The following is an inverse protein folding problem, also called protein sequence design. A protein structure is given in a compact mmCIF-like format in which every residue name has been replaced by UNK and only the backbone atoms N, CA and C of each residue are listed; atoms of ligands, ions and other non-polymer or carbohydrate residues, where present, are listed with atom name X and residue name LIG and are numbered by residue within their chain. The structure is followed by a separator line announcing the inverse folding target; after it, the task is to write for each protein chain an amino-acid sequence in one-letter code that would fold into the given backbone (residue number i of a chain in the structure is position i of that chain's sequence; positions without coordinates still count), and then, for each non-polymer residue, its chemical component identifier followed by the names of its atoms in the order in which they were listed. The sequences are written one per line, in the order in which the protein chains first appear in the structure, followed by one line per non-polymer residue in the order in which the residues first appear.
data_IF_205472731303
#
_entry.id   IF_205472731303
#
_cell.length_a   1.000
_cell.length_b   1.000
_cell.length_c   1.000
_cell.angle_alpha   90.00
_cell.angle_beta   90.00
_cell.angle_gamma   90.00
#
_symmetry.space_group_name_H-M   'P 1'
#
loop_
_entity.id
_entity.type
_entity.pdbx_description
1 polymer ?
#
# COMPACT_ATOMS: atom_id res chain seq x y z
N UNK A 1 52.06 30.48 -5.39
CA UNK A 1 51.78 28.71 -5.81
C UNK A 1 51.15 28.17 -4.79
N UNK A 2 50.11 28.02 -3.90
CA UNK A 2 49.52 26.76 -2.88
C UNK A 2 48.20 26.50 -3.56
N UNK A 3 48.12 25.29 -3.27
CA UNK A 3 47.20 24.47 -3.87
C UNK A 3 45.96 24.46 -3.35
N UNK A 4 44.80 25.12 -4.50
CA UNK A 4 43.28 25.41 -3.91
C UNK A 4 42.63 23.93 -2.73
N UNK A 5 42.14 24.50 -1.53
CA UNK A 5 41.87 23.09 -1.07
C UNK A 5 40.12 23.10 -1.41
N UNK A 6 40.20 22.03 -2.68
CA UNK A 6 38.40 21.18 -3.15
C UNK A 6 37.75 20.69 -1.66
N UNK A 7 37.04 21.75 -1.23
CA UNK A 7 36.26 21.13 -0.51
C UNK A 7 35.22 19.49 -1.03
N UNK A 8 34.97 18.56 -0.66
CA UNK A 8 34.42 17.48 -1.60
C UNK A 8 32.83 17.56 -0.75
N UNK A 9 31.83 18.15 -1.97
CA UNK A 9 30.88 17.99 -1.50
C UNK A 9 30.37 16.62 -1.31
N UNK A 10 31.05 15.55 -1.96
CA UNK A 10 30.63 14.14 -1.13
C UNK A 10 30.96 13.93 -0.30
N UNK A 11 31.53 14.54 0.97
CA UNK A 11 31.52 14.40 2.71
C UNK A 11 30.57 15.12 3.12
N UNK A 12 29.31 16.16 2.48
CA UNK A 12 28.58 16.62 2.97
C UNK A 12 27.06 15.95 2.78
N UNK A 13 27.15 15.15 1.30
CA UNK A 13 25.67 13.97 1.29
C UNK A 13 26.29 12.89 2.22
N UNK A 14 27.03 12.66 2.49
CA UNK A 14 27.25 11.43 3.12
C UNK A 14 27.02 11.28 4.45
N UNK A 15 27.66 12.41 5.51
CA UNK A 15 26.46 12.80 6.23
C UNK A 15 25.39 13.44 6.61
N UNK A 16 24.72 13.98 5.15
CA UNK A 16 23.11 13.87 5.49
C UNK A 16 22.58 12.50 4.68
N UNK A 17 23.01 12.03 4.71
CA UNK A 17 22.48 10.50 4.41
C UNK A 17 22.41 9.53 5.32
N UNK A 18 23.55 9.59 6.23
CA UNK A 18 24.05 9.35 7.97
C UNK A 18 22.58 9.67 8.96
N UNK A 19 22.66 11.10 9.09
CA UNK A 19 21.50 11.64 9.54
C UNK A 19 20.10 11.54 8.80
N UNK A 20 19.88 10.14 7.74
CA UNK A 20 18.72 10.54 7.84
C UNK A 20 18.09 8.75 8.82
N UNK A 21 18.64 8.51 9.21
CA UNK A 21 18.46 6.93 9.77
C UNK A 21 18.51 6.84 11.21
N UNK A 22 17.97 7.88 11.98
CA UNK A 22 17.62 8.20 13.15
C UNK A 22 16.24 6.97 13.81
N UNK A 23 16.34 5.79 13.49
CA UNK A 23 15.75 4.64 13.91
C UNK A 23 16.40 3.02 14.23
N UNK A 24 17.05 3.16 13.96
CA UNK A 24 17.94 1.96 14.14
C UNK A 24 18.26 1.84 16.13
N UNK A 25 17.18 0.71 16.50
CA UNK A 25 17.68 0.58 17.91
C UNK A 25 18.70 -0.73 18.00
N UNK A 26 19.14 0.41 19.16
CA UNK A 26 20.80 0.12 19.37
C UNK A 26 20.96 -1.55 19.28
N UNK A 27 21.49 -2.16 18.87
CA UNK A 27 21.24 -3.69 19.31
C UNK A 27 22.69 -4.08 20.49
N UNK A 28 22.05 -4.89 21.71
CA UNK A 28 23.17 -5.76 22.70
C UNK A 28 23.08 -6.71 22.15
N UNK A 29 24.75 -7.53 23.03
CA UNK A 29 24.76 -8.85 22.94
C UNK A 29 24.42 -9.60 24.21
N UNK A 30 24.71 -10.90 24.27
CA UNK A 30 24.32 -11.08 25.97
C UNK A 30 24.61 -10.20 26.98
N UNK A 31 26.11 -10.14 26.65
CA UNK A 31 27.61 -9.66 27.84
C UNK A 31 26.76 -8.32 28.03
N UNK A 32 26.34 -7.19 27.26
CA UNK A 32 25.62 -5.99 27.16
C UNK A 32 24.19 -6.31 28.09
N UNK A 33 23.53 -6.98 27.84
CA UNK A 33 22.09 -7.39 28.11
C UNK A 33 22.26 -7.70 29.77
N UNK A 34 23.12 -8.05 29.88
CA UNK A 34 23.53 -8.85 31.36
C UNK A 34 23.92 -7.31 32.33
N UNK A 35 24.82 -6.76 31.75
CA UNK A 35 25.12 -5.51 31.70
C UNK A 35 24.29 -4.60 32.41
N UNK A 36 22.97 -4.25 31.68
CA UNK A 36 22.10 -3.40 31.61
C UNK A 36 21.16 -4.12 32.89
N UNK A 37 20.75 -5.39 32.53
CA UNK A 37 19.97 -5.82 33.94
C UNK A 37 20.64 -5.51 34.86
N UNK A 38 21.93 -6.02 35.27
CA UNK A 38 22.39 -5.38 36.73
C UNK A 38 22.91 -4.34 37.10
N UNK A 39 22.66 -2.96 35.87
CA UNK A 39 22.79 -1.86 36.57
C UNK A 39 22.00 -1.32 37.92
N UNK A 40 22.34 -0.17 38.17
CA UNK A 40 21.50 -0.23 39.36
C UNK A 40 20.32 0.49 39.11
N UNK A 41 19.86 1.15 38.28
CA UNK A 41 18.65 1.27 37.02
C UNK A 41 17.83 0.43 36.68
N UNK A 42 18.64 -1.01 36.76
CA UNK A 42 18.13 -1.95 35.98
C UNK A 42 17.62 -1.80 34.42
N UNK A 43 16.60 -2.67 33.97
CA UNK A 43 15.81 -2.52 32.59
C UNK A 43 14.82 -3.42 32.62
N UNK A 44 13.55 -3.00 32.00
CA UNK A 44 12.63 -3.26 31.65
C UNK A 44 12.49 -4.55 30.71
N UNK A 45 12.25 -5.47 31.11
CA UNK A 45 12.63 -6.43 29.62
C UNK A 45 11.37 -6.85 29.08
N UNK A 46 11.01 -6.63 28.12
CA UNK A 46 9.69 -6.70 27.18
C UNK A 46 9.91 -8.06 26.28
N UNK A 47 9.25 -8.99 26.49
CA UNK A 47 9.30 -9.82 25.49
C UNK A 47 8.13 -10.12 24.66
N UNK A 48 8.46 -9.94 23.29
CA UNK A 48 7.58 -10.03 22.12
C UNK A 48 6.92 -11.09 21.75
N UNK A 49 7.50 -12.50 22.71
CA UNK A 49 7.47 -13.79 21.96
C UNK A 49 5.28 -14.16 22.61
N UNK A 50 4.76 -14.45 21.78
CA UNK A 50 3.39 -14.76 22.06
C UNK A 50 3.57 -16.05 22.88
N UNK A 51 2.83 -16.21 23.69
CA UNK A 51 2.93 -18.02 24.42
C UNK A 51 1.53 -18.06 24.36
N UNK A 52 1.16 -19.66 23.94
CA UNK A 52 0.13 -20.74 23.70
C UNK A 52 -0.61 -20.14 22.83
N UNK A 53 -1.03 -19.04 22.20
CA UNK A 53 -1.78 -18.87 21.06
C UNK A 53 -1.30 -19.51 19.87
N UNK A 54 -0.24 -19.58 19.36
CA UNK A 54 0.41 -19.77 18.20
C UNK A 54 1.26 -21.55 18.27
N UNK A 55 0.35 -22.32 19.29
CA UNK A 55 1.14 -23.29 19.69
C UNK A 55 2.34 -23.61 19.97
N UNK A 56 2.87 -23.04 20.28
CA UNK A 56 4.50 -23.07 21.07
C UNK A 56 4.78 -22.59 22.57
N UNK A 57 5.63 -23.46 23.10
CA UNK A 57 5.82 -23.40 24.44
C UNK A 57 6.87 -22.63 24.11
N UNK A 58 7.16 -21.40 24.77
CA UNK A 58 7.80 -20.39 24.93
C UNK A 58 9.49 -20.31 25.61
N UNK A 59 9.94 -21.53 25.94
CA UNK A 59 10.66 -22.35 26.90
C UNK A 59 11.57 -21.76 28.07
N UNK A 60 10.63 -20.79 28.73
CA UNK A 60 11.59 -19.75 29.66
C UNK A 60 11.71 -18.38 28.89
N UNK A 61 11.50 -17.46 30.04
CA UNK A 61 11.79 -16.11 29.34
C UNK A 61 13.20 -15.51 30.88
N UNK A 62 13.38 -14.35 30.36
CA UNK A 62 14.73 -13.74 30.73
C UNK A 62 13.45 -13.26 32.23
N UNK A 63 14.52 -13.56 33.40
CA UNK A 63 13.77 -13.45 35.32
C UNK A 63 13.64 -11.61 35.01
N UNK A 64 11.95 -11.88 35.10
CA UNK A 64 11.43 -10.31 35.46
C UNK A 64 10.90 -9.63 34.03
N UNK A 65 10.99 -10.33 32.84
CA UNK A 65 10.13 -10.13 32.12
C UNK A 65 9.39 -9.56 31.74
N UNK A 66 8.35 -8.87 31.06
CA UNK A 66 7.26 -8.86 30.95
C UNK A 66 6.56 -9.07 29.63
N UNK A 67 5.67 -10.14 29.11
CA UNK A 67 5.12 -10.62 27.92
C UNK A 67 4.43 -9.64 27.27
N UNK A 68 4.53 -8.77 26.25
CA UNK A 68 3.65 -7.97 25.82
C UNK A 68 3.84 -7.81 24.36
N UNK A 69 3.03 -8.68 23.31
CA UNK A 69 3.06 -8.96 21.87
C UNK A 69 3.40 -7.94 20.98
N UNK A 70 3.67 -7.87 19.83
CA UNK A 70 4.08 -6.99 18.86
C UNK A 70 2.76 -5.27 19.03
N UNK A 71 1.72 -6.04 18.56
CA UNK A 71 0.48 -5.59 18.69
C UNK A 71 -0.31 -5.16 19.68
N UNK A 72 0.01 -5.27 20.90
CA UNK A 72 0.00 -4.80 22.58
C UNK A 72 0.72 -4.38 23.04
N UNK A 73 1.95 -3.85 22.56
CA UNK A 73 3.36 -3.18 23.04
C UNK A 73 2.93 -1.56 22.56
N UNK A 74 2.28 -0.82 21.38
CA UNK A 74 1.74 0.28 21.55
C UNK A 74 0.59 1.07 22.47
N UNK A 75 0.17 -0.09 23.11
CA UNK A 75 -0.83 0.25 23.75
C UNK A 75 -0.11 0.43 25.49
N UNK A 76 0.69 -0.37 25.66
CA UNK A 76 1.34 -0.81 26.64
C UNK A 76 1.91 0.09 27.04
N UNK A 77 3.27 0.83 26.29
CA UNK A 77 4.09 1.67 25.89
C UNK A 77 3.09 3.57 26.26
N UNK A 78 1.41 3.00 25.64
CA UNK A 78 1.21 4.72 25.99
C UNK A 78 0.38 4.65 27.24
N UNK A 79 0.31 3.51 27.95
CA UNK A 79 -0.74 3.35 28.99
C UNK A 79 0.26 2.88 30.05
N UNK A 80 1.32 2.42 30.00
CA UNK A 80 2.37 1.85 31.64
C UNK A 80 2.35 3.43 31.98
N UNK A 81 2.90 3.16 33.47
CA UNK A 81 3.40 4.47 34.35
C UNK A 81 5.05 4.28 34.20
N UNK A 82 5.39 4.15 33.15
CA UNK A 82 7.11 4.49 32.97
C UNK A 82 7.67 5.74 32.14
N UNK A 83 8.56 5.78 32.97
CA UNK A 83 9.42 7.02 32.64
C UNK A 83 10.23 6.69 31.11
N UNK A 84 10.28 7.90 30.62
CA UNK A 84 11.01 7.69 29.15
C UNK A 84 12.40 7.85 28.92
N UNK A 85 12.88 8.20 30.72
CA UNK A 85 14.22 7.73 30.53
C UNK A 85 14.62 6.31 31.20
N UNK A 86 13.56 5.05 31.44
CA UNK A 86 13.90 3.80 31.72
C UNK A 86 14.73 3.36 30.46
N UNK A 87 15.19 2.58 30.96
CA UNK A 87 15.66 1.32 30.07
C UNK A 87 15.01 0.44 29.96
N UNK A 88 15.08 0.20 28.85
CA UNK A 88 13.90 -0.90 27.80
C UNK A 88 15.10 -1.92 26.97
N UNK A 89 14.72 -3.49 27.59
CA UNK A 89 15.83 -4.32 26.48
C UNK A 89 14.25 -5.07 26.27
N UNK A 90 14.08 -5.04 24.42
CA UNK A 90 13.43 -5.75 23.77
C UNK A 90 13.64 -7.21 23.20
N UNK A 91 13.25 -7.96 23.57
CA UNK A 91 13.39 -9.17 22.91
C UNK A 91 12.33 -9.98 22.22
N UNK A 92 12.94 -10.64 21.21
CA UNK A 92 11.80 -11.74 20.01
C UNK A 92 12.47 -13.15 20.38
N UNK A 93 12.09 -14.17 19.69
CA UNK A 93 12.91 -15.34 18.96
C UNK A 93 14.34 -15.01 18.42
N UNK A 94 14.40 -14.53 17.80
CA UNK A 94 15.79 -14.11 16.69
C UNK A 94 16.16 -12.71 16.36
N UNK A 95 15.63 -11.71 17.01
CA UNK A 95 15.87 -10.47 17.40
C UNK A 95 15.70 -9.51 16.04
N UNK A 96 14.43 -9.95 15.08
CA UNK A 96 13.78 -9.71 14.44
C UNK A 96 12.98 -8.49 14.24
N UNK A 97 11.66 -9.45 15.60
CA UNK A 97 10.35 -8.34 16.08
C UNK A 97 11.05 -7.16 16.96
N UNK A 98 11.96 -7.66 17.87
CA UNK A 98 12.56 -6.76 18.84
C UNK A 98 12.78 -5.33 17.98
N UNK A 99 13.43 -5.19 17.11
CA UNK A 99 13.95 -3.94 16.40
C UNK A 99 12.18 -3.46 16.02
N UNK A 100 11.46 -3.97 15.07
CA UNK A 100 10.41 -3.21 15.06
C UNK A 100 9.88 -2.97 16.18
N UNK A 101 9.84 -3.69 17.01
CA UNK A 101 9.30 -2.72 18.86
C UNK A 101 10.08 -1.90 19.62
N UNK A 102 11.45 -2.01 19.04
CA UNK A 102 12.19 -0.68 19.53
C UNK A 102 11.83 0.49 19.19
N UNK A 103 11.88 0.28 17.88
CA UNK A 103 11.30 1.65 16.56
C UNK A 103 9.92 2.06 17.67
N UNK A 104 9.36 1.05 17.65
CA UNK A 104 7.69 1.54 18.37
C UNK A 104 8.00 2.75 19.76
N UNK A 105 9.04 2.04 19.81
CA UNK A 105 9.04 2.62 21.56
C UNK A 105 10.14 3.91 21.54
N UNK A 106 11.37 4.03 20.79
CA UNK A 106 11.44 5.46 20.53
C UNK A 106 10.79 6.10 19.83
N UNK A 107 9.60 5.81 18.90
CA UNK A 107 8.26 6.51 18.47
C UNK A 107 7.58 7.27 20.02
N UNK A 108 7.62 6.65 20.78
CA UNK A 108 7.02 7.31 21.80
C UNK A 108 7.49 7.81 22.88
N UNK A 109 8.72 7.87 22.21
CA UNK A 109 9.87 9.34 22.95
C UNK A 109 10.72 8.45 24.48
N UNK A 110 10.70 7.03 24.20
CA UNK A 110 11.75 6.33 25.26
C UNK A 110 12.65 6.54 25.00
N UNK A 111 13.68 7.21 25.69
CA UNK A 111 14.94 7.38 25.21
C UNK A 111 15.92 6.42 25.13
N UNK A 112 16.28 5.02 26.06
CA UNK A 112 16.91 4.43 26.10
C UNK A 112 16.43 2.96 25.86
N UNK A 113 16.43 2.41 24.38
CA UNK A 113 15.61 1.54 24.16
C UNK A 113 17.06 0.92 23.35
N UNK A 114 16.74 -0.82 23.64
CA UNK A 114 18.09 -1.61 22.92
C UNK A 114 17.26 -2.94 22.68
N UNK A 115 17.83 -3.65 21.21
CA UNK A 115 16.89 -5.00 21.31
C UNK A 115 18.35 -6.00 22.00
N UNK A 116 18.35 -7.41 22.03
CA UNK A 116 18.92 -8.07 22.10
C UNK A 116 18.93 -8.84 20.82
N UNK A 117 20.52 -8.98 20.42
CA UNK A 117 21.32 -9.52 19.13
C UNK A 117 21.08 -10.91 19.14
N UNK A 118 20.26 -11.37 18.17
CA UNK A 118 19.91 -12.78 18.10
C UNK A 118 18.73 -13.25 18.69
N UNK A 119 18.05 -12.49 19.58
CA UNK A 119 17.00 -12.68 20.47
C UNK A 119 17.34 -13.64 21.21
N UNK A 120 16.32 -14.78 22.17
CA UNK A 120 16.29 -15.39 22.96
C UNK A 120 17.33 -17.04 22.57
N UNK A 121 17.22 -17.08 21.31
CA UNK A 121 18.09 -17.93 20.74
C UNK A 121 19.68 -17.79 21.42
N UNK A 122 20.16 -16.78 21.31
CA UNK A 122 21.58 -16.42 21.61
C UNK A 122 21.47 -16.33 23.43
N UNK A 123 20.48 -16.46 23.91
CA UNK A 123 20.42 -15.92 25.23
C UNK A 123 20.81 -17.17 26.16
N UNK A 124 21.90 -17.18 26.23
CA UNK A 124 22.40 -18.44 27.59
C UNK A 124 22.57 -18.11 28.97
N UNK A 125 22.05 -16.81 29.23
CA UNK A 125 21.92 -16.66 30.63
C UNK A 125 20.70 -17.40 31.30
N UNK A 126 20.19 -17.74 32.39
CA UNK A 126 19.18 -18.27 33.04
C UNK A 126 17.69 -17.80 33.16
N UNK A 127 16.85 -18.54 32.43
CA UNK A 127 15.84 -18.55 31.88
C UNK A 127 15.10 -18.70 32.99
N UNK A 128 13.79 -18.19 33.82
CA UNK A 128 12.70 -18.37 34.20
C UNK A 128 11.71 -18.93 34.06
N UNK A 129 10.23 -19.25 34.59
CA UNK A 129 9.28 -18.81 34.00
C UNK A 129 9.11 -18.49 32.68
N UNK A 130 8.14 -18.52 31.82
CA UNK A 130 7.71 -17.74 30.88
C UNK A 130 6.71 -16.69 31.46
N UNK A 131 7.35 -15.42 30.94
CA UNK A 131 7.09 -14.13 31.56
C UNK A 131 5.39 -13.96 31.17
N UNK A 132 4.91 -13.55 32.25
CA UNK A 132 3.35 -13.28 32.10
C UNK A 132 2.95 -12.89 31.80
N UNK A 133 1.67 -12.60 31.04
CA UNK A 133 0.73 -11.65 29.97
C UNK A 133 1.02 -10.17 30.66
N UNK A 134 0.87 -9.01 30.17
CA UNK A 134 0.24 -7.75 30.92
C UNK A 134 -1.09 -7.72 31.40
N UNK A 135 -1.62 -7.18 32.35
CA UNK A 135 -2.87 -7.26 32.21
C UNK A 135 -3.94 -6.33 31.20
N UNK A 136 -4.64 -6.86 31.45
CA UNK A 136 -5.74 -6.49 30.11
C UNK A 136 -6.24 -5.39 29.92
N UNK A 137 -5.75 -4.25 30.63
CA UNK A 137 -6.64 -2.73 31.03
C UNK A 137 -5.05 -2.00 30.03
N UNK A 138 -3.71 -2.96 29.82
CA UNK A 138 -2.86 -2.32 29.38
C UNK A 138 -2.87 -2.86 27.96
N UNK A 139 -3.52 -3.78 27.84
CA UNK A 139 -3.14 -4.28 26.38
C UNK A 139 -3.78 -3.50 25.02
N UNK A 140 -4.98 -2.78 26.07
CA UNK A 140 -6.19 -2.15 24.72
C UNK A 140 -4.74 -1.22 24.30
N UNK A 141 -5.49 -1.35 23.08
CA UNK A 141 -4.90 -0.02 21.91
C UNK A 141 -4.94 1.63 22.72
N UNK A 142 -3.99 2.50 22.23
CA UNK A 142 -4.12 3.61 22.39
C UNK A 142 -5.45 4.55 21.99
N UNK A 143 -5.79 5.25 22.14
CA UNK A 143 -7.20 6.17 21.66
C UNK A 143 -6.31 6.95 21.08
N UNK A 144 -6.45 7.28 20.10
CA UNK A 144 -6.47 8.99 19.14
C UNK A 144 -6.83 9.38 19.10
N UNK A 145 -6.43 10.44 20.05
CA UNK A 145 -6.68 12.04 19.98
C UNK A 145 -7.23 13.01 18.59
N UNK A 146 -8.74 12.74 18.42
CA UNK A 146 -9.26 12.44 17.60
C UNK A 146 -10.55 13.77 17.88
N UNK A 147 -9.91 15.33 16.82
CA UNK A 147 -10.75 16.37 16.57
C UNK A 147 -12.07 16.12 16.57
N UNK A 148 -13.23 17.17 16.56
CA UNK A 148 -14.41 17.18 16.08
C UNK A 148 -14.33 16.74 14.78
N UNK A 149 -13.69 17.55 14.03
CA UNK A 149 -13.35 17.68 12.46
C UNK A 149 -12.96 15.89 11.68
N UNK A 150 -11.99 15.75 12.69
CA UNK A 150 -11.13 13.85 12.31
C UNK A 150 -12.32 13.09 12.50
N UNK A 151 -13.46 13.30 13.41
CA UNK A 151 -14.14 12.11 13.95
C UNK A 151 -15.57 12.46 12.30
N UNK A 152 -15.95 13.32 12.23
CA UNK A 152 -16.71 14.00 11.15
C UNK A 152 -16.41 13.56 9.80
N UNK A 153 -14.50 13.76 9.56
CA UNK A 153 -13.83 12.76 8.07
C UNK A 153 -14.48 11.40 8.08
N UNK A 154 -13.67 11.18 9.07
CA UNK A 154 -14.23 9.11 9.19
C UNK A 154 -15.19 8.89 9.05
N UNK A 155 -16.63 10.03 9.43
CA UNK A 155 -18.25 9.26 8.73
C UNK A 155 -18.25 9.86 7.40
N UNK A 156 -17.73 10.96 7.08
CA UNK A 156 -17.66 11.67 5.72
C UNK A 156 -17.65 10.61 4.86
N UNK A 157 -15.79 10.83 4.90
CA UNK A 157 -15.61 9.57 3.43
C UNK A 157 -15.71 7.90 3.96
N UNK A 158 -15.06 7.27 5.35
CA UNK A 158 -15.56 6.03 5.58
C UNK A 158 -16.68 5.20 4.70
N UNK A 159 -18.13 6.28 5.69
CA UNK A 159 -19.66 6.13 5.10
C UNK A 159 -20.13 6.48 4.09
N UNK A 160 -20.25 7.49 4.07
CA UNK A 160 -20.67 8.72 2.38
C UNK A 160 -19.93 8.30 1.33
N UNK A 161 -18.70 8.88 1.49
CA UNK A 161 -17.73 8.82 0.18
C UNK A 161 -17.52 7.49 -0.38
N UNK A 162 -17.25 6.33 0.63
CA UNK A 162 -17.15 5.02 0.67
C UNK A 162 -18.69 4.12 -0.11
N UNK A 163 -19.34 4.46 0.14
CA UNK A 163 -20.70 4.14 -0.43
C UNK A 163 -21.17 4.49 -2.00
N UNK A 164 -20.75 5.81 -1.86
CA UNK A 164 -21.27 6.60 -3.01
C UNK A 164 -20.01 6.23 -4.63
N UNK A 165 -18.94 5.96 -3.99
CA UNK A 165 -18.03 5.24 -5.25
C UNK A 165 -18.33 4.02 -5.57
N UNK A 166 -18.60 2.90 -4.63
CA UNK A 166 -18.88 1.79 -4.56
C UNK A 166 -19.89 1.41 -5.30
N UNK A 167 -21.03 2.34 -5.17
CA UNK A 167 -22.80 1.79 -5.68
C UNK A 167 -21.98 2.87 -7.42
N UNK A 168 -21.47 4.10 -7.48
CA UNK A 168 -20.63 4.55 -8.82
C UNK A 168 -20.13 3.29 -10.04
N UNK A 169 -19.37 2.58 -8.89
CA UNK A 169 -18.38 1.90 -9.77
C UNK A 169 -19.03 0.80 -10.37
N UNK A 170 -20.21 -0.29 -9.46
CA UNK A 170 -21.03 -1.07 -9.86
C UNK A 170 -21.80 0.01 -11.08
N UNK A 171 -22.58 0.97 -10.83
CA UNK A 171 -23.05 1.49 -12.23
C UNK A 171 -22.49 1.55 -13.62
N UNK A 172 -21.12 1.82 -13.14
CA UNK A 172 -20.17 2.03 -14.28
C UNK A 172 -19.83 0.19 -14.68
N UNK A 173 -20.17 -0.80 -13.84
CA UNK A 173 -19.64 -2.02 -14.08
C UNK A 173 -21.42 -2.36 -15.00
N UNK A 174 -22.24 -2.24 -14.84
CA UNK A 174 -23.28 -2.08 -15.31
C UNK A 174 -23.89 -1.30 -17.20
N UNK A 175 -23.43 0.04 -16.84
CA UNK A 175 -22.81 0.36 -18.41
C UNK A 175 -21.98 -0.36 -19.25
N UNK A 176 -21.42 -1.04 -18.70
CA UNK A 176 -20.52 -1.68 -19.55
C UNK A 176 -20.72 -3.33 -19.69
N UNK A 177 -22.13 -3.60 -19.18
CA UNK A 177 -21.78 -4.97 -19.02
C UNK A 177 -22.31 -6.21 -20.38
N UNK A 178 -22.95 -5.09 -21.69
CA UNK A 178 -22.82 -5.72 -22.70
C UNK A 178 -22.02 -5.56 -24.04
N UNK A 179 -21.01 -5.02 -23.16
CA UNK A 179 -19.91 -4.44 -23.94
C UNK A 179 -18.94 -6.00 -24.25
N UNK A 180 -18.79 -5.64 -26.03
CA UNK A 180 -17.59 -6.70 -26.15
C UNK A 180 -15.88 -6.55 -26.61
N UNK A 181 -15.74 -5.14 -26.38
CA UNK A 181 -14.23 -4.27 -26.64
C UNK A 181 -13.44 -4.75 -26.35
N UNK A 182 -12.94 -5.04 -26.22
CA UNK A 182 -11.73 -6.06 -25.06
C UNK A 182 -11.37 -5.03 -24.05
N UNK A 183 -11.20 -3.59 -24.32
CA UNK A 183 -10.65 -2.34 -23.73
C UNK A 183 -12.11 -2.28 -22.41
N UNK A 184 -13.13 -2.09 -22.85
CA UNK A 184 -14.25 -1.90 -22.22
C UNK A 184 -14.67 -3.35 -21.33
N UNK A 185 -14.28 -4.55 -21.98
CA UNK A 185 -14.40 -5.23 -21.14
C UNK A 185 -13.58 -5.37 -19.74
N UNK A 186 -11.75 -4.90 -19.79
CA UNK A 186 -10.84 -5.09 -19.01
C UNK A 186 -11.46 -3.86 -17.72
N UNK A 187 -12.12 -2.69 -18.14
CA UNK A 187 -12.87 -2.02 -17.71
C UNK A 187 -13.69 -2.06 -16.88
N UNK A 188 -14.74 -2.75 -17.11
CA UNK A 188 -16.10 -3.07 -16.45
C UNK A 188 -15.04 -4.62 -15.40
N UNK A 189 -13.88 -5.39 -15.83
CA UNK A 189 -13.25 -5.87 -14.85
C UNK A 189 -12.86 -5.29 -13.47
N UNK A 190 -11.93 -4.47 -13.95
CA UNK A 190 -11.58 -2.80 -13.18
C UNK A 190 -12.60 -2.82 -11.95
N UNK A 191 -13.85 -2.24 -12.46
CA UNK A 191 -14.92 -1.82 -11.36
C UNK A 191 -15.47 -2.97 -10.81
N UNK A 192 -15.69 -4.23 -11.40
CA UNK A 192 -16.04 -5.31 -10.07
C UNK A 192 -14.72 -5.78 -9.63
N UNK A 193 -13.63 -5.35 -9.52
CA UNK A 193 -12.25 -5.46 -8.80
C UNK A 193 -12.44 -4.57 -7.70
N UNK A 194 -12.75 -3.51 -8.16
CA UNK A 194 -12.43 -2.27 -7.44
C UNK A 194 -13.84 -2.56 -6.00
N UNK A 195 -15.01 -2.53 -6.99
CA UNK A 195 -15.88 -2.90 -5.61
C UNK A 195 -15.65 -4.00 -5.03
N UNK A 196 -15.21 -5.22 -5.54
CA UNK A 196 -14.59 -6.67 -4.46
C UNK A 196 -14.38 -6.14 -3.71
N UNK A 197 -12.73 -5.14 -3.93
CA UNK A 197 -12.22 -4.75 -3.01
C UNK A 197 -12.47 -3.90 -1.42
N UNK A 198 -13.48 -2.80 -2.05
CA UNK A 198 -14.10 -2.40 -0.93
C UNK A 198 -15.18 -2.72 -0.16
N UNK A 199 -15.91 -3.78 -1.14
CA UNK A 199 -16.80 -4.67 -0.32
C UNK A 199 -15.84 -5.16 1.08
N UNK A 200 -14.34 -5.81 0.68
CA UNK A 200 -13.72 -6.40 1.80
C UNK A 200 -13.37 -5.54 3.30
N UNK A 201 -12.93 -4.58 3.15
CA UNK A 201 -12.53 -3.44 3.52
C UNK A 201 -13.99 -3.12 4.49
N UNK A 202 -15.26 -3.02 3.70
CA UNK A 202 -16.41 -3.30 4.33
C UNK A 202 -16.81 -4.25 5.41
N UNK A 203 -16.71 -5.30 4.89
CA UNK A 203 -16.49 -6.61 5.46
C UNK A 203 -15.96 -6.34 6.82
N UNK A 204 -14.70 -6.15 6.86
CA UNK A 204 -13.63 -6.03 8.01
C UNK A 204 -14.04 -5.20 9.03
N UNK A 205 -14.58 -4.91 8.73
CA UNK A 205 -15.43 -2.66 9.16
C UNK A 205 -16.54 -3.75 10.09
N UNK A 206 -17.38 -4.07 9.36
CA UNK A 206 -18.80 -4.63 10.09
C UNK A 206 -18.34 -5.87 10.87
N UNK A 207 -17.43 -6.75 10.58
CA UNK A 207 -18.16 -8.04 11.03
C UNK A 207 -16.75 -8.71 11.98
N UNK A 208 -15.61 -8.19 11.52
CA UNK A 208 -14.19 -8.10 12.26
C UNK A 208 -13.76 -6.87 12.97
N UNK A 209 -14.73 -5.70 13.39
CA UNK A 209 -13.98 -5.24 14.15
C UNK A 209 -12.54 -4.08 13.29
N UNK A 210 -12.28 -4.44 11.69
CA UNK A 210 -11.31 -3.93 11.62
C UNK A 210 -9.85 -4.97 11.54
N UNK A 211 -10.12 -5.61 12.24
CA UNK A 211 -8.67 -7.05 12.98
C UNK A 211 -8.35 -7.83 12.02
N UNK A 212 -9.03 -8.05 10.47
CA UNK A 212 -8.60 -9.32 10.44
C UNK A 212 -8.00 -8.75 9.09
N UNK A 213 -6.35 -9.32 9.28
CA UNK A 213 -5.50 -9.16 8.00
C UNK A 213 -5.50 -9.60 6.65
N UNK A 214 -6.48 -10.85 6.95
CA UNK A 214 -6.81 -11.41 5.80
C UNK A 214 -8.32 -10.89 4.83
N UNK A 215 -8.92 -10.73 5.17
CA UNK A 215 -10.22 -9.47 4.59
C UNK A 215 -9.26 -8.06 3.87
N UNK A 216 -8.61 -7.87 4.90
CA UNK A 216 -7.78 -6.13 4.69
C UNK A 216 -6.64 -7.01 2.93
N UNK A 217 -6.25 -8.33 3.69
CA UNK A 217 -5.17 -8.47 2.05
C UNK A 217 -5.94 -8.81 0.88
N UNK A 218 -7.30 -8.99 1.14
CA UNK A 218 -8.23 -8.89 -0.23
C UNK A 218 -9.17 -7.54 -0.89
N UNK A 219 -9.01 -6.96 0.38
CA UNK A 219 -9.38 -5.33 -0.07
C UNK A 219 -8.11 -4.98 -0.67
N UNK A 220 -6.91 -5.37 -0.55
CA UNK A 220 -5.83 -4.68 -1.02
C UNK A 220 -5.59 -5.78 -2.25
N UNK A 221 -5.77 -6.68 -2.84
CA UNK A 221 -5.96 -7.32 -3.77
C UNK A 221 -6.88 -6.80 -4.40
N UNK A 222 -8.13 -6.22 -4.29
CA UNK A 222 -9.05 -5.79 -5.32
C UNK A 222 -8.76 -3.94 -5.67
N UNK A 223 -8.04 -3.90 -4.92
CA UNK A 223 -7.15 -2.13 -5.41
C UNK A 223 -5.78 -2.15 -6.49
N UNK A 224 -4.94 -3.68 -6.09
CA UNK A 224 -4.15 -4.24 -7.26
C UNK A 224 -4.94 -4.34 -8.46
N UNK A 225 -5.86 -5.16 -8.22
CA UNK A 225 -6.63 -5.52 -9.27
C UNK A 225 -6.88 -4.55 -10.15
N UNK A 226 -7.96 -3.57 -9.74
CA UNK A 226 -8.06 -2.02 -10.19
C UNK A 226 -7.33 -1.42 -10.53
N UNK A 227 -5.76 -1.04 -10.45
CA UNK A 227 -4.60 -0.43 -10.41
C UNK A 227 -4.44 -1.51 -11.76
N UNK A 228 -4.46 -2.56 -12.23
CA UNK A 228 -4.29 -3.31 -13.08
C UNK A 228 -4.61 -2.96 -14.04
N UNK A 229 -6.03 -3.15 -13.74
CA UNK A 229 -7.26 -3.82 -15.07
C UNK A 229 -7.24 -2.10 -15.86
N UNK A 230 -7.36 -1.60 -14.75
CA UNK A 230 -8.17 0.00 -15.03
C UNK A 230 -7.17 0.78 -16.65
N UNK A 231 -5.93 1.16 -16.10
CA UNK A 231 -5.13 1.45 -17.49
C UNK A 231 -4.60 0.65 -18.43
N UNK A 232 -5.09 -1.02 -18.07
CA UNK A 232 -4.62 -1.59 -19.30
C UNK A 232 -5.76 -1.33 -20.32
N UNK A 233 -7.16 -1.82 -19.85
CA UNK A 233 -8.50 -1.33 -20.29
C UNK A 233 -8.36 -0.23 -21.18
N UNK A 234 -7.70 1.00 -20.70
CA UNK A 234 -7.55 2.59 -21.69
C UNK A 234 -6.84 2.12 -22.67
N UNK A 235 -5.56 1.34 -22.30
CA UNK A 235 -4.52 1.62 -23.69
C UNK A 235 -4.98 0.35 -24.29
N UNK A 236 -6.11 -0.89 -24.11
CA UNK A 236 -6.10 -1.29 -24.95
C UNK A 236 -7.65 -1.01 -26.21
N UNK A 237 -8.11 0.01 -25.06
CA UNK A 237 -9.04 0.62 -25.94
C UNK A 237 -8.47 1.80 -26.94
N UNK A 238 -7.71 2.44 -26.49
CA UNK A 238 -6.34 3.84 -26.99
C UNK A 238 -6.14 2.66 -28.59
N UNK A 239 -5.80 1.43 -28.46
CA UNK A 239 -5.33 0.72 -29.15
C UNK A 239 -6.11 0.40 -30.13
N UNK A 240 -7.73 -0.51 -29.56
CA UNK A 240 -8.29 -0.86 -30.64
C UNK A 240 -8.89 0.32 -31.42
N UNK A 241 -8.74 1.53 -31.03
CA UNK A 241 -9.65 2.23 -31.85
C UNK A 241 -8.63 3.68 -32.26
N UNK A 242 -7.01 3.87 -31.63
CA UNK A 242 -6.53 5.02 -32.27
C UNK A 242 -5.29 4.46 -32.85
N UNK A 243 -4.75 3.29 -32.25
CA UNK A 243 -2.99 3.00 -32.32
C UNK A 243 -3.32 1.83 -33.73
N UNK A 244 -3.66 0.89 -33.32
CA UNK A 244 -3.63 0.10 -33.97
C UNK A 244 -2.73 -1.24 -34.58
N UNK A 245 -1.87 -1.25 -32.96
CA UNK A 245 -0.33 -1.54 -32.74
C UNK A 245 -0.58 -3.30 -33.10
N UNK A 246 -1.39 -4.03 -32.82
CA UNK A 246 -1.25 -5.38 -33.19
C UNK A 246 -2.24 -5.38 -34.40
N UNK A 247 -2.84 -4.73 -34.77
CA UNK A 247 -3.14 -4.73 -36.07
C UNK A 247 -1.99 -4.84 -37.01
N UNK A 248 -1.45 -5.53 -38.25
CA UNK A 248 -0.26 -5.14 -39.20
C UNK A 248 -0.81 -4.25 -40.21
N UNK A 249 -2.31 -4.42 -40.59
CA UNK A 249 -2.93 -4.05 -41.70
C UNK A 249 -3.52 -2.80 -41.58
N UNK A 250 -3.99 -2.60 -40.38
CA UNK A 250 -4.88 -1.04 -39.69
C UNK A 250 -3.72 -0.03 -39.98
N UNK A 251 -3.88 1.37 -40.70
CA UNK A 251 -3.29 2.38 -40.31
C UNK A 251 -3.74 3.04 -39.00
N UNK A 252 -2.42 3.49 -38.43
CA UNK A 252 -2.63 4.20 -37.06
C UNK A 252 -3.06 5.81 -37.16
N UNK A 253 -3.58 6.24 -36.88
CA UNK A 253 -4.88 7.77 -36.60
C UNK A 253 -3.08 8.68 -36.26
N UNK A 254 -2.62 8.46 -35.36
CA UNK A 254 -1.88 9.16 -34.96
C UNK A 254 -0.45 9.16 -35.65
N UNK A 255 -0.26 8.12 -37.04
CA UNK A 255 0.77 8.44 -37.64
C UNK A 255 1.42 9.73 -38.43
N UNK A 256 0.54 10.35 -38.83
CA UNK A 256 1.43 12.04 -38.78
C UNK A 256 1.93 12.68 -37.80
N UNK A 257 1.74 12.19 -36.59
CA UNK A 257 3.00 12.87 -35.97
C UNK A 257 4.36 12.40 -36.14
N UNK A 258 4.28 10.75 -36.32
CA UNK A 258 5.34 9.69 -36.57
C UNK A 258 6.02 10.46 -38.00
N UNK A 259 5.50 10.63 -38.81
CA UNK A 259 6.03 10.11 -40.43
C UNK A 259 5.76 8.97 -40.86
N UNK A 260 6.99 8.44 -40.44
CA UNK A 260 6.68 7.07 -40.58
C UNK A 260 6.21 5.73 -39.63
N UNK A 261 6.09 4.65 -40.15
CA UNK A 261 5.06 3.92 -38.96
C UNK A 261 6.66 2.63 -39.06
N UNK A 262 6.67 2.15 -37.80
CA UNK A 262 7.38 0.88 -37.50
C UNK A 262 6.36 -0.28 -38.25
N UNK A 263 5.13 -0.52 -38.59
CA UNK A 263 4.32 -1.54 -38.66
C UNK A 263 4.91 -1.96 -40.46
N UNK A 264 5.21 -1.27 -41.11
CA UNK A 264 4.99 -0.65 -42.23
C UNK A 264 7.02 -0.47 -42.80
N UNK A 265 7.58 0.51 -42.06
CA UNK A 265 8.88 0.70 -42.32
C UNK A 265 9.88 0.44 -40.86
N UNK A 266 11.47 0.26 -41.58
CA UNK A 266 12.33 -0.18 -40.37
C UNK A 266 12.86 1.19 -39.20
N UNK A 267 11.95 1.54 -38.68
CA UNK A 267 11.81 2.42 -37.81
C UNK A 267 11.08 2.62 -36.47
N UNK A 268 11.58 2.99 -35.19
CA UNK A 268 10.65 2.45 -33.64
C UNK A 268 9.98 3.55 -33.60
N UNK A 269 8.79 2.88 -32.70
CA UNK A 269 7.88 2.93 -32.39
C UNK A 269 7.67 4.00 -31.33
N UNK A 270 7.22 5.41 -31.33
CA UNK A 270 6.89 6.46 -30.22
C UNK A 270 6.53 5.64 -28.50
N UNK A 271 4.96 4.74 -29.03
CA UNK A 271 4.83 3.81 -27.48
C UNK A 271 5.30 2.90 -27.43
N UNK A 272 6.01 2.08 -28.17
CA UNK A 272 7.06 1.06 -27.92
C UNK A 272 8.05 1.96 -26.95
N UNK A 273 9.06 2.87 -27.44
CA UNK A 273 9.67 3.99 -26.86
C UNK A 273 9.06 4.26 -25.22
N UNK A 274 8.20 4.64 -25.04
CA UNK A 274 7.46 4.93 -23.91
C UNK A 274 7.57 4.03 -22.77
N UNK A 275 7.29 2.29 -23.25
CA UNK A 275 7.14 1.37 -22.13
C UNK A 275 8.73 0.64 -21.96
N UNK A 276 9.29 0.93 -23.17
CA UNK A 276 10.53 0.75 -22.69
C UNK A 276 12.21 1.85 -21.73
N UNK A 277 10.74 2.93 -21.44
CA UNK A 277 11.65 3.70 -20.73
C UNK A 277 10.83 3.95 -19.50
N UNK A 278 9.18 3.56 -19.29
CA UNK A 278 8.40 2.90 -18.13
C UNK A 278 8.44 2.01 -17.58
N UNK A 279 9.11 1.04 -18.04
CA UNK A 279 9.16 -0.21 -17.26
C UNK A 279 10.37 -0.24 -16.27
N UNK A 280 11.70 0.29 -16.94
CA UNK A 280 12.55 0.05 -15.75
C UNK A 280 12.50 1.51 -14.58
N UNK A 281 11.94 2.89 -15.25
CA UNK A 281 11.75 3.75 -14.22
C UNK A 281 10.32 3.12 -12.62
N UNK A 282 9.27 2.61 -13.40
CA UNK A 282 8.60 2.15 -12.68
C UNK A 282 8.82 1.01 -11.34
N UNK A 283 9.33 0.24 -11.97
CA UNK A 283 9.85 -0.80 -12.20
C UNK A 283 11.50 -0.65 -10.29
N UNK A 284 11.88 0.57 -10.65
CA UNK A 284 12.70 0.98 -9.46
C UNK A 284 12.22 2.22 -8.75
N UNK A 285 11.09 2.21 -8.94
CA UNK A 285 9.92 3.17 -7.61
C UNK A 285 9.17 2.22 -7.55
N UNK A 286 9.01 1.03 -7.46
CA UNK A 286 8.72 -0.15 -6.61
C UNK A 286 9.59 -0.64 -5.88
N UNK A 287 10.98 -0.32 -5.59
CA UNK A 287 11.63 -0.34 -4.42
C UNK A 287 11.66 0.54 -3.31
N UNK A 288 11.03 1.55 -3.77
CA UNK A 288 11.22 2.90 -2.41
C UNK A 288 10.62 2.40 -1.21
N UNK A 289 9.71 1.74 -1.04
CA UNK A 289 9.45 1.25 0.43
C UNK A 289 10.16 0.16 0.87
N UNK A 290 11.27 -0.40 0.22
CA UNK A 290 12.51 -1.28 1.06
C UNK A 290 13.08 -1.30 2.17
N UNK A 291 13.31 0.19 2.25
CA UNK A 291 14.42 0.47 2.78
C UNK A 291 13.83 1.08 4.18
N UNK A 292 12.42 1.48 4.21
CA UNK A 292 11.93 2.04 4.97
C UNK A 292 11.63 1.08 6.15
N UNK A 293 11.22 1.36 7.07
CA UNK A 293 11.63 0.88 8.64
C UNK A 293 9.84 0.57 9.15
N UNK A 294 9.76 -0.81 9.40
CA UNK A 294 8.28 -1.35 9.29
C UNK A 294 7.97 -0.91 10.85
N UNK A 295 6.20 -0.43 11.09
CA UNK A 295 5.89 -0.10 11.80
C UNK A 295 4.24 0.15 12.02
N UNK A 296 4.22 -1.26 12.70
CA UNK A 296 2.69 -1.27 12.82
C UNK A 296 1.90 -0.70 13.30
N UNK A 297 0.66 -0.51 13.65
CA UNK A 297 -0.63 0.85 14.16
C UNK A 297 -1.58 -0.09 14.37
N UNK A 298 -1.81 0.09 15.46
CA UNK A 298 -2.90 -0.30 16.16
C UNK A 298 -3.17 0.75 17.11
N UNK A 299 -4.71 1.16 16.64
CA UNK A 299 -5.44 1.93 17.76
C UNK A 299 -6.74 2.04 17.73
N UNK A 300 -7.43 2.45 18.48
CA UNK A 300 -9.00 2.83 18.85
C UNK A 300 -8.95 4.65 18.39
N UNK A 301 -9.77 4.13 17.71
CA UNK A 301 -10.48 5.67 16.70
C UNK A 301 -11.77 5.92 17.20
N UNK A 302 -11.83 6.98 17.85
CA UNK A 302 -13.05 7.55 18.55
C UNK A 302 -13.96 8.40 17.67
N UNK A 303 -15.44 7.82 17.39
CA UNK A 303 -16.27 8.65 16.62
C UNK A 303 -17.51 8.50 17.32
N UNK A 304 -17.90 10.33 17.46
CA UNK A 304 -19.27 10.89 17.99
C UNK A 304 -20.02 9.63 19.39
N UNK A 305 -19.01 8.82 19.93
CA UNK A 305 -19.57 8.25 21.32
C UNK A 305 -19.15 6.62 21.11
N UNK A 306 -18.93 6.25 19.73
CA UNK A 306 -18.59 4.79 19.15
C UNK A 306 -17.12 4.97 19.44
N UNK A 307 -16.31 3.79 19.75
CA UNK A 307 -14.78 3.42 19.20
C UNK A 307 -14.55 2.34 18.21
N UNK A 308 -13.94 2.15 17.64
CA UNK A 308 -13.53 1.29 16.45
C UNK A 308 -11.80 1.00 16.29
N UNK A 309 -11.45 0.13 15.96
CA UNK A 309 -9.87 -0.20 15.81
C UNK A 309 -9.71 0.13 14.33
N UNK A 310 -8.38 0.72 14.13
CA UNK A 310 -8.03 0.95 12.85
C UNK A 310 -6.30 0.36 13.04
N UNK A 311 -5.65 -0.25 11.86
CA UNK A 311 -4.69 -1.18 12.46
C UNK A 311 -4.21 -2.02 11.09
N UNK A 312 -2.87 -1.35 10.56
CA UNK A 312 -2.36 -2.43 9.54
C UNK A 312 -0.89 -3.19 10.42
N UNK A 313 -0.95 -4.52 10.84
CA UNK A 313 -0.12 -5.36 10.90
C UNK A 313 1.07 -5.12 10.51
N UNK A 314 2.14 -6.00 11.15
CA UNK A 314 3.13 -6.02 10.59
C UNK A 314 3.30 -7.26 9.76
N UNK A 315 2.84 -8.47 9.83
CA UNK A 315 2.36 -9.28 8.64
C UNK A 315 2.24 -8.68 7.32
N UNK A 316 0.77 -7.77 7.38
CA UNK A 316 0.53 -6.99 6.63
C UNK A 316 1.32 -5.86 5.65
N UNK A 317 2.34 -5.48 6.08
CA UNK A 317 3.04 -4.29 6.43
C UNK A 317 4.32 -5.36 5.63
N UNK A 318 4.97 -6.33 5.86
CA UNK A 318 6.01 -7.52 5.17
C UNK A 318 5.25 -7.51 3.79
N UNK A 319 3.90 -8.13 3.16
CA UNK A 319 3.23 -8.08 2.37
C UNK A 319 3.40 -6.91 1.19
N UNK A 320 3.16 -5.69 1.85
CA UNK A 320 3.02 -4.76 0.89
C UNK A 320 4.05 -4.29 0.57
N UNK A 321 4.94 -3.89 1.83
CA UNK A 321 6.09 -3.07 1.52
C UNK A 321 7.32 -3.84 1.40
N UNK A 322 6.90 -5.13 1.12
CA UNK A 322 8.30 -6.09 1.09
C UNK A 322 8.15 -6.71 -0.41
N UNK A 323 7.49 -7.80 -0.21
CA UNK A 323 7.01 -8.83 -1.36
C UNK A 323 6.32 -8.05 -2.76
N UNK A 324 5.69 -6.99 -2.34
CA UNK A 324 5.10 -6.67 -3.49
C UNK A 324 5.83 -5.72 -4.36
N UNK A 325 6.37 -4.73 -3.66
CA UNK A 325 7.58 -3.99 -4.33
C UNK A 325 8.80 -5.35 -5.39
N UNK A 326 9.06 -6.11 -4.94
CA UNK A 326 9.97 -7.20 -5.09
C UNK A 326 9.44 -8.12 -6.35
N UNK A 327 8.10 -8.46 -6.19
CA UNK A 327 7.06 -8.67 -7.04
C UNK A 327 6.90 -7.80 -8.38
N UNK A 328 6.61 -6.71 -8.60
CA UNK A 328 6.10 -5.54 -9.28
C UNK A 328 7.62 -5.18 -10.07
N UNK A 329 8.60 -5.30 -9.38
CA UNK A 329 10.24 -5.14 -9.68
C UNK A 329 10.17 -6.22 -11.01
N UNK A 330 10.14 -7.15 -10.88
CA UNK A 330 10.39 -8.66 -10.93
C UNK A 330 9.38 -8.63 -12.62
N UNK A 331 8.06 -8.28 -12.49
CA UNK A 331 7.35 -8.16 -13.78
C UNK A 331 7.59 -7.36 -14.46
N UNK A 332 7.87 -5.94 -13.88
CA UNK A 332 8.19 -5.05 -15.00
C UNK A 332 9.83 -5.07 -15.60
N UNK A 333 10.33 -5.51 -14.89
CA UNK A 333 11.55 -6.17 -15.68
C UNK A 333 11.36 -7.01 -16.75
N UNK A 334 10.43 -8.20 -17.00
CA UNK A 334 9.87 -9.60 -17.59
C UNK A 334 9.63 -8.91 -18.56
N UNK A 335 8.90 -7.81 -18.45
CA UNK A 335 8.01 -6.33 -19.52
C UNK A 335 9.23 -5.76 -20.21
N UNK A 336 10.05 -5.33 -19.53
CA UNK A 336 11.25 -4.88 -20.21
C UNK A 336 11.87 -5.86 -20.83
N UNK A 337 12.35 -7.00 -20.45
CA UNK A 337 12.75 -8.01 -21.55
C UNK A 337 12.15 -8.25 -22.90
N UNK A 338 10.63 -8.42 -22.73
CA UNK A 338 9.76 -8.46 -23.59
C UNK A 338 9.97 -7.60 -24.88
N UNK A 339 9.75 -6.35 -24.39
CA UNK A 339 9.99 -5.27 -25.05
C UNK A 339 11.09 -5.08 -25.76
N UNK A 340 12.21 -5.07 -25.56
CA UNK A 340 13.10 -5.59 -26.24
C UNK A 340 13.58 -6.61 -27.42
N UNK A 341 12.62 -7.63 -27.52
CA UNK A 341 12.22 -8.46 -28.79
C UNK A 341 11.70 -7.48 -29.90
N UNK A 342 11.13 -6.41 -29.43
CA UNK A 342 10.70 -5.64 -30.91
C UNK A 342 9.23 -6.07 -31.11
N UNK A 343 8.93 -5.96 -32.13
CA UNK A 343 7.12 -5.57 -32.77
C UNK A 343 6.22 -6.99 -32.36
N UNK A 344 6.79 -8.25 -32.37
CA UNK A 344 6.44 -9.26 -31.85
C UNK A 344 5.77 -9.85 -30.50
N UNK A 345 6.48 -8.95 -29.69
CA UNK A 345 6.72 -9.17 -28.19
C UNK A 345 5.79 -8.20 -27.02
N UNK A 346 5.97 -6.73 -28.01
CA UNK A 346 5.01 -5.97 -26.98
C UNK A 346 4.03 -6.51 -26.41
N UNK A 347 2.70 -7.33 -27.14
CA UNK A 347 1.69 -7.57 -26.78
C UNK A 347 2.09 -8.63 -25.50
N UNK A 348 2.79 -9.44 -25.84
CA UNK A 348 3.06 -10.28 -24.48
C UNK A 348 3.86 -9.07 -23.35
N UNK A 349 4.59 -8.13 -23.36
CA UNK A 349 4.78 -7.41 -22.17
C UNK A 349 4.19 -6.63 -21.57
N UNK A 350 2.68 -6.79 -21.98
CA UNK A 350 1.56 -5.71 -21.52
C UNK A 350 1.17 -6.19 -20.30
N UNK A 351 0.69 -7.71 -19.81
CA UNK A 351 -0.21 -8.16 -18.54
C UNK A 351 1.16 -8.40 -17.57
N UNK A 352 2.39 -7.96 -18.23
CA UNK A 352 3.65 -8.25 -17.06
C UNK A 352 3.96 -6.61 -16.37
N UNK A 353 3.27 -5.47 -17.14
CA UNK A 353 3.29 -4.04 -17.16
C UNK A 353 2.84 -3.96 -16.52
N UNK A 354 1.22 -4.03 -16.81
CA UNK A 354 0.11 -3.50 -15.95
C UNK A 354 0.06 -4.05 -14.95
N UNK A 355 0.45 -5.69 -14.65
CA UNK A 355 0.39 -6.38 -13.28
C UNK A 355 1.57 -5.72 -12.28
N UNK A 356 2.51 -5.59 -13.00
CA UNK A 356 3.50 -4.77 -11.82
C UNK A 356 2.99 -3.34 -11.52
N UNK A 357 2.59 -2.25 -12.85
CA UNK A 357 1.92 -1.11 -12.12
C UNK A 357 0.94 -1.58 -11.48
N UNK A 358 0.04 -2.44 -11.67
CA UNK A 358 -0.88 -2.20 -10.60
C UNK A 358 -0.44 -2.28 -8.67
N UNK A 359 0.57 -2.95 -8.48
CA UNK A 359 1.70 -3.68 -7.37
C UNK A 359 1.89 -2.48 -6.68
N UNK A 360 2.66 -1.68 -7.51
CA UNK A 360 3.54 -0.84 -7.55
C UNK A 360 2.87 0.28 -7.23
N UNK A 361 1.50 0.99 -7.80
CA UNK A 361 0.46 1.71 -7.72
C UNK A 361 -0.55 2.26 -5.89
N UNK A 362 -0.48 0.35 -5.64
CA UNK A 362 -0.83 0.15 -4.70
C UNK A 362 -0.33 0.56 -3.11
N UNK A 363 0.64 -0.09 -3.64
CA UNK A 363 2.17 -0.42 -2.20
C UNK A 363 2.73 1.14 -2.35
N UNK A 364 2.83 2.20 -3.23
CA UNK A 364 3.72 2.95 -2.99
C UNK A 364 2.25 4.27 -2.52
N UNK A 365 1.35 4.00 -2.55
CA UNK A 365 -0.12 4.88 -1.77
C UNK A 365 -0.03 4.75 -0.86
N UNK A 366 -0.41 3.44 -0.56
CA UNK A 366 -0.48 3.07 1.50
C UNK A 366 0.83 3.54 1.76
N UNK A 367 2.17 3.25 1.30
CA UNK A 367 3.58 3.32 1.74
C UNK A 367 3.36 5.01 1.81
N UNK A 368 3.24 5.60 0.97
CA UNK A 368 3.42 7.28 1.09
C UNK A 368 2.31 7.67 2.62
N UNK A 369 0.80 7.15 2.40
CA UNK A 369 0.09 7.09 3.64
C UNK A 369 0.03 7.13 4.71
N UNK A 370 0.50 6.15 4.95
CA UNK A 370 1.05 5.60 6.47
C UNK A 370 2.30 6.47 6.81
N UNK A 371 3.43 6.47 5.72
CA UNK A 371 4.64 7.61 6.64
C UNK A 371 4.12 8.69 6.60
N UNK A 372 3.13 9.29 5.88
CA UNK A 372 2.98 11.06 6.01
C UNK A 372 1.91 11.13 7.27
N UNK A 373 0.98 10.15 7.22
CA UNK A 373 -0.39 10.55 8.30
C UNK A 373 0.22 9.21 9.81
N UNK A 374 1.08 9.20 10.17
CA UNK A 374 1.16 7.94 11.01
C UNK A 374 0.50 8.44 11.85
N UNK A 375 1.05 9.23 12.44
CA UNK A 375 0.28 10.13 14.17
C UNK A 375 -1.17 10.39 13.89
N UNK A 376 -1.66 10.66 12.40
CA UNK A 376 -3.09 11.06 12.37
C UNK A 376 -3.37 10.15 10.84
N UNK A 377 -4.22 8.83 11.28
CA UNK A 377 -4.34 7.62 10.86
C UNK A 377 -5.49 7.85 9.89
N UNK A 378 -6.87 8.79 10.62
CA UNK A 378 -7.81 9.24 9.60
C UNK A 378 -8.00 10.23 8.63
N UNK A 379 -6.74 10.38 8.59
CA UNK A 379 -6.33 11.72 7.51
C UNK A 379 -5.91 10.51 6.27
N UNK A 380 -5.00 9.32 6.36
CA UNK A 380 -4.45 8.89 5.29
C UNK A 380 -5.72 8.18 4.94
N UNK A 381 -6.56 7.63 5.66
CA UNK A 381 -8.12 6.99 5.60
C UNK A 381 -8.57 8.05 4.49
N UNK A 382 -8.95 9.08 5.16
CA UNK A 382 -9.76 10.07 4.49
C UNK A 382 -8.73 10.95 2.80
N UNK A 383 -7.97 10.41 2.59
CA UNK A 383 -7.39 10.59 1.42
C UNK A 383 -7.16 9.28 0.51
N UNK A 384 -7.22 8.41 0.84
CA UNK A 384 -7.27 6.93 0.00
C UNK A 384 -8.85 6.92 -0.41
N UNK A 385 -9.79 7.22 0.64
CA UNK A 385 -11.17 7.61 -0.01
C UNK A 385 -11.17 8.78 -1.07
N UNK A 386 -10.39 9.50 -0.55
CA UNK A 386 -10.55 10.65 -1.77
C UNK A 386 -10.28 10.24 -3.37
N UNK A 387 -8.82 9.60 -3.18
CA UNK A 387 -8.48 9.18 -4.46
C UNK A 387 -8.94 8.19 -5.17
N UNK A 388 -9.96 7.25 -4.10
CA UNK A 388 -10.88 6.25 -5.10
C UNK A 388 -11.83 6.86 -5.70
N UNK A 389 -12.71 7.87 -4.98
CA UNK A 389 -13.22 8.74 -5.56
C UNK A 389 -13.13 9.53 -6.73
N UNK A 390 -12.11 10.11 -6.36
CA UNK A 390 -11.48 10.45 -8.49
C UNK A 390 -11.11 9.69 -9.05
N UNK A 391 -10.83 8.13 -8.70
CA UNK A 391 -10.98 7.29 -9.98
C UNK A 391 -11.62 7.15 -10.86
N UNK A 392 -12.99 6.56 -9.89
CA UNK A 392 -14.45 6.59 -10.20
C UNK A 392 -15.05 7.68 -10.70
N UNK A 393 -15.18 8.49 -10.17
CA UNK A 393 -15.49 9.76 -11.11
C UNK A 393 -14.93 10.34 -12.59
N UNK A 394 -13.49 9.97 -12.56
CA UNK A 394 -13.16 9.89 -13.79
C UNK A 394 -13.08 8.98 -14.67
N UNK A 395 -13.57 7.53 -14.43
CA UNK A 395 -14.06 6.65 -15.10
C UNK A 395 -15.24 6.77 -15.72
N UNK A 396 -16.70 7.69 -15.01
CA UNK A 396 -17.76 7.80 -14.92
C UNK A 396 -17.54 8.97 -15.99
N UNK A 397 -16.93 10.11 -15.78
CA UNK A 397 -17.02 11.21 -16.45
C UNK A 397 -16.28 10.77 -18.29
N UNK A 398 -15.35 9.54 -18.15
CA UNK A 398 -14.70 9.40 -19.88
C UNK A 398 -15.94 9.00 -20.42
N UNK A 399 -16.53 7.81 -19.66
CA UNK A 399 -17.75 6.80 -20.15
C UNK A 399 -18.67 7.99 -20.77
N UNK A 400 -18.78 9.08 -20.02
CA UNK A 400 -20.03 10.02 -20.20
C UNK A 400 -19.14 10.80 -21.56
N UNK A 401 -18.47 11.43 -21.60
CA UNK A 401 -17.68 12.10 -22.79
C UNK A 401 -17.86 11.80 -23.94
N UNK A 402 -16.99 10.23 -24.01
CA UNK A 402 -16.73 9.09 -25.65
C UNK A 402 -18.27 8.35 -25.82
N UNK A 403 -19.53 8.92 -24.36
CA UNK A 403 -20.47 7.83 -25.08
C UNK A 403 -21.01 7.72 -26.07
N UNK A 404 -20.87 8.28 -27.27
CA UNK A 404 -20.92 8.41 -28.79
C UNK A 404 -20.33 7.14 -29.45
N UNK A 405 -18.78 7.71 -28.95
CA UNK A 405 -17.73 6.66 -29.50
C UNK A 405 -17.90 5.30 -29.19
N UNK A 406 -17.62 5.10 -28.11
CA UNK A 406 -17.81 3.93 -27.40
C UNK A 406 -19.13 3.04 -27.40
N UNK A 407 -20.27 3.75 -27.67
CA UNK A 407 -21.27 2.97 -28.18
C UNK A 407 -22.11 2.70 -27.08
N UNK A 408 -21.73 3.67 -25.62
CA UNK A 408 -22.28 3.49 -24.35
C UNK A 408 -23.53 4.03 -24.31
N UNK A 409 -24.51 3.66 -23.26
CA UNK A 409 -25.32 4.73 -22.81
C UNK A 409 -26.47 5.18 -24.12
N UNK A 410 -26.11 4.52 -24.88
CA UNK A 410 -27.52 4.63 -26.31
C UNK A 410 -28.99 4.84 -26.10
N UNK A 411 -29.25 4.19 -24.59
CA UNK A 411 -30.56 4.25 -24.35
C UNK A 411 -31.34 5.47 -23.43
N UNK A 412 -30.35 6.38 -23.49
CA UNK A 412 -30.57 7.48 -22.69
C UNK A 412 -30.65 8.60 -24.08
N UNK A 413 -30.40 8.39 -24.93
CA UNK A 413 -30.54 8.91 -26.47
C UNK A 413 -32.40 8.84 -27.65
N UNK A 414 -32.40 7.91 -26.86
CA UNK A 414 -33.50 7.52 -27.85
C UNK A 414 -34.75 8.53 -27.72
N UNK A 415 -34.93 9.26 -26.99
CA UNK A 415 -36.10 9.78 -26.27
C UNK A 415 -36.04 11.57 -27.06
N UNK A 416 -35.05 11.67 -28.31
CA UNK A 416 -35.09 13.24 -29.13
C UNK A 416 -35.35 12.93 -30.34
N UNK A 417 -35.66 11.66 -30.82
CA UNK A 417 -36.17 11.14 -32.28
C UNK A 417 -37.70 11.34 -32.56
N UNK A 418 -38.57 10.96 -31.63
CA UNK A 418 -39.88 10.86 -31.38
C UNK A 418 -41.09 11.85 -31.38
N UNK A 419 -40.49 13.34 -32.11
CA UNK A 419 -41.07 14.39 -32.43
C UNK A 419 -41.17 15.30 -33.73
N UNK A 420 -41.27 15.00 -34.62
CA UNK A 420 -40.53 15.99 -35.93
C UNK A 420 -41.19 15.46 -36.93
N UNK A 421 -42.44 15.99 -37.73
CA UNK A 421 -43.15 16.31 -38.95
C UNK A 421 -42.80 15.32 -40.04
N UNK A 422 -43.84 14.46 -39.97
CA UNK A 422 -44.22 14.09 -41.39
C UNK A 422 -45.33 15.80 -42.44
N UNK A 423 -43.93 15.99 -43.56
CA UNK A 423 -44.20 16.63 -44.58
C UNK A 423 -44.75 16.06 -45.48
N UNK A 424 -45.93 16.65 -46.48
CA UNK A 424 -46.78 15.78 -47.54
C UNK A 424 -45.95 15.99 -48.86
N UNK A 425 -45.78 14.98 -49.69
CA UNK A 425 -45.54 14.93 -51.38
C UNK A 425 -46.21 15.67 -51.61
N UNK A 426 -45.73 17.11 -52.58
CA UNK A 426 -46.50 17.14 -53.71
C UNK A 426 -46.20 16.37 -55.45
N UNK A 427 -47.21 16.45 -55.98
CA UNK A 427 -47.26 15.82 -57.68
C UNK A 427 -46.44 15.68 -58.65
#
# INVERSE_FOLDING_TARGET
MSPRHVFPLASLALWTLAACVDGHVPEVDQAGAERLLSSPRGAVVIDLREGQAAGRDIGGSISGALRVGLDELDGYLSRADLARDTPLLIVCDRGVLSQAGGTLALGRGYRQVFSLRGGMDAWKGTVGAPAEPIPAQLRRPPILQATWLEQLLTVVFGIGIKATYMTLSLVAAAILWRSREKGLVLIRQAMLAFFFGEGMCAVNFLFASGESDAIELFHGLGMVGMGMLLPWGLMRLADERVLRYEDPTAACVVQRLCGRCWKRDPVGCGVQRLFLLLAPVVGLTALLPLGATLTPVKVEVPVFGDTFIDQVSLPLQIVEFRLYPILACALLFVSFLLLLGGRRAFAWSQPFFFAGFGLVTFTLMRFFLLTAFRDRIVWADAWEEATEFVAIAFVLWFLWVFRSQLGVLQFLGRQRSAGGQDAPRPG
#
